data_IF_870819993163
#
_entry.id   IF_870819993163
#
_cell.length_a   1.000
_cell.length_b   1.000
_cell.length_c   1.000
_cell.angle_alpha   90.00
_cell.angle_beta   90.00
_cell.angle_gamma   90.00
#
_symmetry.space_group_name_H-M   'P 1'
#
loop_
_entity.id
_entity.type
_entity.pdbx_description
1 polymer ?
#
# COMPACT_ATOMS: atom_id res chain seq x y z
N UNK A 1 17.16 31.77 52.08
CA UNK A 1 17.71 30.51 53.52
C UNK A 1 16.58 29.75 53.09
N UNK A 2 16.83 29.20 52.41
CA UNK A 2 16.83 27.16 52.81
C UNK A 2 16.16 26.53 53.24
N UNK A 3 15.59 25.55 53.17
CA UNK A 3 15.86 24.85 51.78
C UNK A 3 14.30 23.62 51.20
N UNK A 4 14.57 22.90 49.93
CA UNK A 4 13.52 21.36 49.76
C UNK A 4 14.63 20.69 50.40
N UNK A 5 13.83 19.17 50.80
CA UNK A 5 14.12 18.16 49.82
C UNK A 5 12.45 17.48 49.45
N UNK A 6 11.87 16.99 48.13
CA UNK A 6 12.59 16.03 47.31
C UNK A 6 12.24 14.60 47.48
N UNK A 7 11.34 14.61 46.87
CA UNK A 7 10.78 12.53 46.77
C UNK A 7 10.04 12.72 44.92
N UNK A 8 11.30 12.05 44.41
CA UNK A 8 10.75 11.97 42.94
C UNK A 8 10.44 10.79 43.02
N UNK A 9 9.08 10.43 41.91
CA UNK A 9 8.52 9.05 41.86
C UNK A 9 8.98 8.94 40.41
N UNK A 10 10.35 8.45 40.42
CA UNK A 10 10.83 7.45 38.77
C UNK A 10 9.81 7.02 37.86
N UNK A 11 10.30 6.98 36.51
CA UNK A 11 9.45 7.04 35.58
C UNK A 11 9.92 5.26 35.56
N UNK A 12 8.57 4.92 35.21
CA UNK A 12 9.06 2.96 34.84
C UNK A 12 8.76 3.17 33.90
N UNK A 13 9.67 2.05 32.93
CA UNK A 13 9.47 2.38 31.19
C UNK A 13 8.77 0.45 31.18
N UNK A 14 7.64 1.11 30.80
CA UNK A 14 6.76 0.39 30.64
C UNK A 14 7.36 -0.78 29.78
N UNK A 15 8.13 -2.01 30.04
CA UNK A 15 8.98 -3.42 29.30
C UNK A 15 8.01 -3.80 28.74
N UNK A 16 7.55 -3.74 27.77
CA UNK A 16 6.30 -4.51 27.49
C UNK A 16 6.63 -6.19 27.04
N UNK A 17 6.79 -7.31 27.53
CA UNK A 17 7.11 -8.54 27.64
C UNK A 17 7.30 -8.91 25.82
N UNK A 18 8.10 -8.76 25.40
CA UNK A 18 8.47 -9.64 23.68
C UNK A 18 8.02 -11.21 23.97
N UNK A 19 6.79 -11.63 23.34
CA UNK A 19 6.43 -12.52 23.26
C UNK A 19 6.63 -13.79 22.16
N UNK A 20 7.56 -14.79 22.36
CA UNK A 20 8.36 -15.68 21.54
C UNK A 20 7.67 -15.92 20.29
N UNK A 21 8.06 -16.13 19.55
CA UNK A 21 7.67 -16.87 17.97
C UNK A 21 7.47 -18.34 18.10
N UNK A 22 6.51 -19.14 18.25
CA UNK A 22 6.17 -20.44 18.65
C UNK A 22 5.47 -21.22 17.31
N UNK A 23 5.85 -21.27 16.48
CA UNK A 23 5.47 -22.24 15.45
C UNK A 23 4.99 -23.50 15.39
N UNK A 24 3.44 -23.70 15.58
CA UNK A 24 3.08 -24.87 15.42
C UNK A 24 1.90 -24.68 13.77
N UNK A 25 1.97 -25.89 13.27
CA UNK A 25 1.26 -26.65 12.34
C UNK A 25 0.19 -27.17 12.76
N UNK A 26 -1.24 -26.83 12.37
CA UNK A 26 -2.34 -27.83 12.32
C UNK A 26 -2.52 -27.94 11.27
N UNK A 27 -2.53 -28.69 10.47
CA UNK A 27 -3.15 -29.46 8.82
C UNK A 27 -4.56 -29.72 9.34
N UNK A 28 -5.49 -29.72 7.81
CA UNK A 28 -6.66 -30.04 7.11
C UNK A 28 -8.02 -29.58 7.79
N UNK A 29 -8.87 -28.87 6.56
CA UNK A 29 -10.28 -29.10 5.60
C UNK A 29 -11.10 -28.84 6.77
N UNK A 30 -11.59 -28.18 6.07
CA UNK A 30 -12.85 -27.91 5.52
C UNK A 30 -12.94 -26.86 4.14
N UNK A 31 -14.10 -27.17 3.20
CA UNK A 31 -14.08 -26.85 2.22
C UNK A 31 -14.69 -25.71 2.10
N UNK A 32 -14.41 -24.82 1.31
CA UNK A 32 -15.53 -24.22 0.26
C UNK A 32 -14.65 -23.31 -0.79
N UNK A 33 -14.80 -23.15 -2.04
CA UNK A 33 -14.32 -22.94 -3.29
C UNK A 33 -14.97 -21.87 -3.49
N UNK A 34 -14.23 -20.61 -3.39
CA UNK A 34 -14.43 -19.89 -4.90
C UNK A 34 -13.09 -18.66 -4.63
N UNK A 35 -12.36 -19.00 -5.95
CA UNK A 35 -11.64 -17.76 -6.27
C UNK A 35 -10.75 -17.06 -5.84
N UNK A 36 -9.71 -17.47 -4.75
CA UNK A 36 -8.71 -16.50 -4.59
C UNK A 36 -7.39 -16.52 -5.02
N UNK A 37 -6.86 -15.72 -5.93
CA UNK A 37 -5.86 -15.59 -6.98
C UNK A 37 -4.15 -15.40 -5.70
N UNK A 38 -4.14 -16.92 -5.59
CA UNK A 38 -2.71 -16.96 -4.48
C UNK A 38 -1.99 -16.71 -5.54
N UNK A 39 -0.81 -15.43 -5.05
CA UNK A 39 0.34 -14.88 -5.87
C UNK A 39 1.17 -16.04 -5.32
N UNK A 40 1.62 -17.23 -5.75
CA UNK A 40 2.70 -17.49 -5.35
C UNK A 40 4.14 -17.22 -4.83
N UNK A 41 4.88 -17.35 -3.73
CA UNK A 41 6.37 -16.98 -3.47
C UNK A 41 7.18 -17.39 -4.54
N UNK A 42 7.18 -16.54 -5.54
CA UNK A 42 8.26 -16.85 -6.73
C UNK A 42 9.44 -17.10 -5.98
N UNK A 43 9.72 -18.19 -5.92
CA UNK A 43 11.34 -19.24 -5.52
C UNK A 43 12.20 -18.47 -6.66
N UNK A 44 13.28 -17.98 -5.94
CA UNK A 44 13.93 -17.60 -7.70
C UNK A 44 14.32 -18.68 -7.95
N UNK A 45 14.37 -19.04 -9.00
CA UNK A 45 14.82 -20.35 -9.84
C UNK A 45 16.16 -19.40 -10.82
N UNK A 46 17.37 -19.20 -10.38
CA UNK A 46 18.26 -18.83 -11.43
C UNK A 46 18.46 -20.15 -12.02
N UNK A 47 18.66 -20.21 -13.42
CA UNK A 47 18.57 -21.30 -14.21
C UNK A 47 20.19 -22.38 -13.63
N UNK A 48 19.72 -23.73 -13.27
CA UNK A 48 20.85 -24.11 -13.37
C UNK A 48 21.02 -25.45 -14.34
N UNK A 49 22.64 -25.38 -15.17
CA UNK A 49 22.83 -26.04 -16.58
C UNK A 49 22.62 -27.35 -16.19
N UNK A 50 21.99 -27.56 -17.73
CA UNK A 50 22.36 -29.30 -17.75
C UNK A 50 22.56 -28.80 -18.98
N UNK A 51 24.00 -29.43 -19.39
CA UNK A 51 24.29 -29.98 -21.22
C UNK A 51 23.73 -30.97 -21.76
N UNK A 52 24.02 -30.94 -23.45
CA UNK A 52 23.88 -31.28 -24.39
C UNK A 52 24.01 -30.97 -25.25
N UNK A 53 25.04 -31.26 -26.26
CA UNK A 53 25.40 -31.47 -27.62
C UNK A 53 25.09 -30.57 -28.72
N UNK A 54 26.18 -29.89 -29.00
CA UNK A 54 26.97 -29.72 -30.87
C UNK A 54 26.14 -28.39 -31.42
N UNK A 55 26.50 -27.39 -30.93
CA UNK A 55 27.04 -26.47 -33.12
C UNK A 55 27.92 -25.38 -32.06
N UNK A 56 28.61 -24.72 -32.80
CA UNK A 56 28.79 -23.43 -32.11
C UNK A 56 28.21 -22.17 -32.46
N UNK A 57 27.01 -22.15 -32.12
CA UNK A 57 25.97 -21.47 -31.90
C UNK A 57 26.78 -19.95 -31.52
N UNK A 58 27.09 -19.30 -32.43
CA UNK A 58 27.96 -18.08 -31.55
C UNK A 58 27.41 -17.41 -30.68
N UNK A 59 27.98 -17.41 -29.48
CA UNK A 59 27.59 -17.68 -28.13
C UNK A 59 27.72 -15.53 -27.91
N UNK A 60 26.40 -15.37 -28.57
CA UNK A 60 25.95 -14.22 -28.19
C UNK A 60 24.98 -14.34 -26.74
N UNK A 61 25.98 -15.18 -25.82
CA UNK A 61 26.11 -14.05 -24.43
C UNK A 61 25.90 -12.75 -24.41
N UNK A 62 24.81 -12.38 -24.33
CA UNK A 62 24.42 -10.92 -25.01
C UNK A 62 25.38 -10.45 -24.01
N UNK A 63 27.04 -9.39 -24.51
CA UNK A 63 27.67 -9.09 -23.46
C UNK A 63 26.76 -8.09 -22.90
N UNK A 64 26.88 -8.26 -21.39
CA UNK A 64 26.12 -7.01 -21.16
C UNK A 64 27.14 -6.15 -21.33
N UNK A 65 26.56 -5.05 -21.71
CA UNK A 65 27.09 -3.44 -21.64
C UNK A 65 26.28 -2.21 -20.40
N UNK A 66 26.87 -1.22 -20.31
CA UNK A 66 26.37 -0.72 -18.98
C UNK A 66 24.84 0.07 -19.58
N UNK A 67 24.85 -0.24 -21.46
CA UNK A 67 23.98 0.39 -21.94
C UNK A 67 22.83 -0.50 -22.14
N UNK A 68 22.48 -1.48 -22.11
CA UNK A 68 21.94 -3.20 -22.07
C UNK A 68 21.58 -3.15 -20.82
N UNK A 69 21.76 -2.95 -19.87
CA UNK A 69 21.88 -3.06 -17.95
C UNK A 69 20.93 -1.89 -17.74
N UNK A 70 21.50 -0.40 -17.99
CA UNK A 70 20.64 0.68 -17.98
C UNK A 70 19.49 0.28 -18.69
N UNK A 71 19.24 -0.16 -20.19
CA UNK A 71 18.25 -0.34 -20.58
C UNK A 71 16.85 -1.43 -19.80
N UNK A 72 17.57 -2.45 -19.28
CA UNK A 72 17.09 -3.45 -18.76
C UNK A 72 16.32 -2.97 -17.63
N UNK A 73 17.23 -1.72 -16.82
CA UNK A 73 16.52 -1.35 -15.36
C UNK A 73 15.29 -0.56 -15.80
N UNK A 74 15.78 0.57 -16.28
CA UNK A 74 14.56 1.46 -16.64
C UNK A 74 13.45 0.80 -17.39
N UNK A 75 13.65 -0.46 -17.77
CA UNK A 75 11.79 -0.92 -18.40
C UNK A 75 11.47 -1.62 -17.49
N UNK A 76 12.46 -2.29 -16.35
CA UNK A 76 12.09 -3.10 -15.18
C UNK A 76 11.23 -2.45 -14.15
N UNK A 77 11.65 -0.53 -14.17
CA UNK A 77 11.49 0.42 -12.89
C UNK A 77 10.18 0.92 -13.81
N UNK A 78 10.11 0.97 -15.07
CA UNK A 78 8.68 1.39 -15.80
C UNK A 78 7.74 0.31 -15.62
N UNK A 79 7.79 -0.90 -15.79
CA UNK A 79 7.33 -1.94 -15.65
C UNK A 79 6.34 -1.48 -14.10
N UNK A 80 7.22 -1.56 -12.95
CA UNK A 80 6.82 -1.43 -11.56
C UNK A 80 6.03 -0.20 -11.52
N UNK A 81 6.01 0.87 -12.06
CA UNK A 81 5.62 2.12 -12.27
C UNK A 81 4.51 1.88 -12.55
N UNK A 82 3.79 1.35 -13.59
CA UNK A 82 2.59 0.59 -14.46
C UNK A 82 2.02 -0.26 -13.58
N UNK A 83 2.56 -1.04 -12.61
CA UNK A 83 1.98 -1.67 -11.73
C UNK A 83 1.26 -1.27 -10.51
N UNK A 84 1.96 -0.17 -10.21
CA UNK A 84 1.60 0.58 -9.24
C UNK A 84 0.12 1.18 -9.38
N UNK A 85 0.70 2.32 -10.36
CA UNK A 85 -0.89 3.19 -10.45
C UNK A 85 -2.02 2.36 -11.10
N UNK A 86 -1.82 0.88 -11.33
CA UNK A 86 -2.52 0.02 -11.93
C UNK A 86 -3.67 0.04 -10.83
N UNK A 87 -2.69 -0.55 -9.71
CA UNK A 87 -3.10 -1.14 -8.42
C UNK A 87 -3.80 0.36 -7.09
N UNK A 88 -3.12 1.52 -7.70
CA UNK A 88 -3.64 2.57 -6.97
C UNK A 88 -4.87 2.99 -7.60
N UNK A 89 -5.08 2.91 -8.95
CA UNK A 89 -6.42 3.13 -9.64
C UNK A 89 -7.68 1.86 -8.90
N UNK A 90 -6.97 1.01 -9.03
CA UNK A 90 -8.13 -0.38 -8.58
C UNK A 90 -8.61 0.02 -7.19
N UNK A 91 -7.54 0.63 -6.11
CA UNK A 91 -8.07 0.92 -5.12
C UNK A 91 -9.23 2.29 -4.99
N UNK A 92 -8.86 3.30 -5.47
CA UNK A 92 -9.55 4.21 -5.71
C UNK A 92 -11.00 4.09 -6.41
N UNK A 93 -10.91 3.03 -7.66
CA UNK A 93 -11.94 2.94 -7.97
C UNK A 93 -13.14 1.96 -6.85
N UNK A 94 -12.36 1.28 -6.47
CA UNK A 94 -13.28 0.74 -5.43
C UNK A 94 -13.98 1.15 -3.91
N UNK A 95 -12.75 2.01 -3.69
CA UNK A 95 -13.70 2.83 -2.54
C UNK A 95 -14.52 4.12 -3.13
N UNK A 96 -14.50 4.24 -4.12
CA UNK A 96 -15.36 5.20 -4.97
C UNK A 96 -16.64 4.92 -5.26
N UNK A 97 -16.91 3.18 -5.52
CA UNK A 97 -18.10 2.51 -5.54
C UNK A 97 -18.69 1.81 -4.00
N UNK A 98 -17.80 1.86 -3.21
CA UNK A 98 -18.33 1.35 -1.52
C UNK A 98 -18.87 2.98 -1.67
N UNK A 99 -18.27 4.29 -1.32
CA UNK A 99 -19.06 5.38 -0.96
C UNK A 99 -20.59 5.84 -1.14
N UNK A 100 -20.35 5.38 -3.43
CA UNK A 100 -21.71 5.71 -3.71
C UNK A 100 -22.64 4.57 -2.95
N UNK A 101 -22.15 3.32 -3.27
CA UNK A 101 -23.06 2.34 -2.50
C UNK A 101 -23.59 2.88 -1.18
N UNK A 102 -23.23 3.01 0.02
CA UNK A 102 -22.98 3.84 1.27
C UNK A 102 -23.94 4.60 1.11
N UNK A 103 -23.53 5.52 0.33
CA UNK A 103 -24.96 7.14 0.36
C UNK A 103 -26.03 6.26 -0.23
N UNK A 104 -25.98 5.77 -1.28
CA UNK A 104 -27.48 5.39 -1.45
C UNK A 104 -28.01 4.46 -0.57
N UNK A 105 -27.02 3.67 0.01
CA UNK A 105 -28.21 3.13 0.92
C UNK A 105 -28.92 4.30 2.24
N UNK A 106 -27.77 5.15 2.95
CA UNK A 106 -28.42 6.25 3.64
C UNK A 106 -29.39 7.30 3.10
N UNK A 107 -29.21 7.68 1.61
CA UNK A 107 -30.46 8.42 1.15
C UNK A 107 -31.65 7.62 1.16
N UNK A 108 -31.71 5.96 1.15
CA UNK A 108 -32.89 5.03 1.36
C UNK A 108 -33.38 5.18 2.46
N UNK A 109 -32.31 5.08 3.20
CA UNK A 109 -32.73 4.86 5.08
C UNK A 109 -33.53 6.54 5.44
N UNK A 110 -33.13 7.34 5.10
CA UNK A 110 -33.45 8.68 5.42
C UNK A 110 -34.87 8.92 4.69
N UNK A 111 -35.12 8.58 3.44
CA UNK A 111 -36.39 8.41 2.83
C UNK A 111 -37.54 7.39 3.51
N UNK A 112 -37.34 6.42 4.37
CA UNK A 112 -37.75 5.54 4.96
C UNK A 112 -38.31 6.28 6.17
N UNK A 113 -37.56 6.85 6.95
CA UNK A 113 -37.76 7.34 8.44
C UNK A 113 -38.98 8.89 8.05
N UNK A 114 -38.51 9.51 6.81
CA UNK A 114 -39.56 10.78 6.52
C UNK A 114 -40.65 10.17 5.92
N UNK A 115 -40.96 9.06 5.41
CA UNK A 115 -42.23 8.22 5.24
C UNK A 115 -42.72 7.56 6.21
N UNK A 116 -41.95 6.72 7.05
CA UNK A 116 -42.33 6.73 8.74
C UNK A 116 -43.22 8.02 9.51
N UNK A 117 -43.00 8.67 9.40
CA UNK A 117 -43.22 9.91 9.90
C UNK A 117 -44.38 10.66 9.05
N UNK A 118 -44.19 10.61 8.60
CA UNK A 118 -45.69 11.19 7.58
C UNK A 118 -47.10 10.47 7.66
N UNK A 119 -46.52 9.26 7.78
CA UNK A 119 -47.48 7.56 7.86
C UNK A 119 -47.82 7.44 9.74
N UNK A 120 -47.30 8.47 10.36
CA UNK A 120 -47.30 7.87 11.34
C UNK A 120 -48.77 8.66 11.79
N UNK A 121 -49.46 7.64 12.20
CA UNK A 121 -50.82 7.91 13.32
C UNK A 121 -50.90 9.19 14.43
N UNK A 122 -51.55 9.66 14.57
CA UNK A 122 -51.87 10.92 15.71
C UNK A 122 -51.34 10.07 17.05
N UNK A 123 -51.06 9.15 17.74
CA UNK A 123 -50.02 8.64 18.33
C UNK A 123 -48.91 8.43 18.64
N UNK A 124 -48.53 8.63 17.06
CA UNK A 124 -46.56 8.42 17.01
C UNK A 124 -45.90 9.57 17.12
N UNK A 125 -46.44 10.83 16.80
CA UNK A 125 -46.24 11.86 17.09
C UNK A 125 -45.70 11.90 18.03
N UNK A 126 -45.76 11.54 19.50
CA UNK A 126 -45.21 11.57 21.07
C UNK A 126 -44.15 10.84 20.97
N UNK A 127 -44.31 9.47 20.38
CA UNK A 127 -42.67 8.48 20.77
C UNK A 127 -41.71 8.92 19.29
N UNK A 128 -41.72 9.71 18.79
CA UNK A 128 -40.70 9.80 17.71
C UNK A 128 -40.60 11.17 17.28
N UNK A 129 -39.13 11.81 17.66
CA UNK A 129 -38.73 12.95 17.37
C UNK A 129 -38.22 12.90 15.88
N UNK A 130 -38.24 13.17 14.66
CA UNK A 130 -38.05 12.73 13.59
C UNK A 130 -36.84 13.61 13.35
N UNK A 131 -36.54 14.26 13.87
CA UNK A 131 -35.45 15.41 13.72
C UNK A 131 -34.19 14.17 14.93
N UNK A 132 -34.39 14.15 15.61
CA UNK A 132 -33.28 13.06 15.86
C UNK A 132 -32.98 11.54 15.26
N UNK A 133 -34.07 10.80 14.53
CA UNK A 133 -33.91 9.93 13.75
C UNK A 133 -33.26 10.40 12.21
N UNK A 134 -33.14 11.51 11.84
CA UNK A 134 -32.24 11.88 11.14
C UNK A 134 -31.27 12.38 11.07
N UNK A 135 -31.04 13.52 11.98
CA UNK A 135 -29.59 13.71 12.64
C UNK A 135 -28.65 12.12 13.23
N UNK A 136 -29.40 11.04 13.50
CA UNK A 136 -28.85 9.90 14.08
C UNK A 136 -28.28 9.08 12.57
N UNK A 137 -29.03 9.26 11.43
CA UNK A 137 -28.94 8.87 10.15
C UNK A 137 -27.45 9.83 9.63
N UNK A 138 -27.42 11.10 9.97
CA UNK A 138 -26.39 12.03 9.20
C UNK A 138 -24.89 11.94 9.98
N UNK A 139 -24.91 11.67 11.40
CA UNK A 139 -24.33 11.21 11.94
C UNK A 139 -23.48 9.88 11.51
N UNK A 140 -24.28 8.90 11.31
CA UNK A 140 -23.78 7.46 10.56
C UNK A 140 -23.10 7.14 9.56
N UNK A 141 -23.69 8.71 8.76
CA UNK A 141 -23.52 8.70 7.24
C UNK A 141 -21.93 9.13 7.90
N UNK A 142 -21.86 10.71 8.55
CA UNK A 142 -20.32 11.37 8.33
C UNK A 142 -19.53 10.15 9.14
N UNK A 143 -20.06 9.40 10.02
CA UNK A 143 -18.72 7.89 10.70
C UNK A 143 -18.43 7.36 9.62
N UNK A 144 -19.67 7.18 8.59
CA UNK A 144 -19.07 5.77 7.65
C UNK A 144 -17.93 6.75 6.57
N UNK A 145 -18.31 8.02 6.17
CA UNK A 145 -17.32 8.39 5.05
C UNK A 145 -16.37 8.45 5.66
N UNK A 146 -16.09 8.78 7.01
CA UNK A 146 -14.36 9.13 7.40
C UNK A 146 -13.77 7.84 7.86
N UNK A 147 -14.71 6.37 7.85
CA UNK A 147 -14.30 4.91 7.90
C UNK A 147 -13.63 5.05 6.31
N UNK A 148 -14.38 5.20 5.15
CA UNK A 148 -14.05 4.70 4.17
C UNK A 148 -12.72 5.43 3.83
N UNK A 149 -12.54 6.88 4.25
CA UNK A 149 -11.46 8.22 3.98
C UNK A 149 -10.08 7.20 4.51
N UNK A 150 -10.80 7.04 5.59
CA UNK A 150 -9.47 6.26 6.51
C UNK A 150 -9.01 5.26 6.21
N UNK A 151 -9.69 4.10 5.65
CA UNK A 151 -9.13 2.82 4.86
C UNK A 151 -8.66 2.71 3.61
N UNK A 152 -8.84 3.97 3.05
CA UNK A 152 -8.75 4.44 1.45
C UNK A 152 -7.29 4.69 1.66
N UNK A 153 -7.12 5.57 3.19
CA UNK A 153 -5.56 6.12 3.19
C UNK A 153 -4.96 5.20 3.69
N UNK A 154 -4.87 4.12 4.40
CA UNK A 154 -3.94 2.91 4.70
C UNK A 154 -4.06 2.20 3.54
N UNK A 155 -5.24 1.43 2.43
CA UNK A 155 -4.76 0.84 1.76
C UNK A 155 -3.45 1.76 0.80
N UNK A 156 -3.92 2.59 0.46
CA UNK A 156 -2.94 3.78 -0.60
C UNK A 156 -1.69 3.74 0.06
N UNK A 157 -1.54 3.94 1.30
CA UNK A 157 0.04 3.97 2.04
C UNK A 157 0.86 2.78 2.03
N UNK A 158 -0.21 1.61 1.81
CA UNK A 158 0.94 -0.16 1.91
C UNK A 158 1.00 -0.30 0.84
N UNK A 159 0.43 0.23 -0.52
CA UNK A 159 1.05 0.09 -1.43
C UNK A 159 2.18 1.18 -2.00
N UNK A 160 1.60 2.11 -1.59
CA UNK A 160 3.34 3.45 -2.07
C UNK A 160 4.34 2.96 -1.01
N UNK A 161 4.21 2.31 0.17
CA UNK A 161 5.59 1.57 1.00
C UNK A 161 6.05 0.20 0.05
N UNK A 162 5.48 -0.50 -0.26
CA UNK A 162 5.51 -1.79 -1.23
C UNK A 162 6.35 -1.13 -2.35
N UNK A 163 5.85 -0.29 -2.80
CA UNK A 163 6.80 0.42 -4.35
C UNK A 163 7.68 1.24 -4.02
N UNK A 164 7.87 1.83 -3.23
CA UNK A 164 9.44 2.15 -2.53
C UNK A 164 10.32 0.91 -2.61
N UNK A 165 9.89 0.09 -1.45
CA UNK A 165 10.47 -1.09 -1.27
C UNK A 165 11.03 -1.62 -2.39
N UNK A 166 10.52 -1.91 -3.50
CA UNK A 166 10.51 -2.48 -4.64
C UNK A 166 11.34 -1.72 -5.57
N UNK A 167 11.18 -0.46 -5.39
CA UNK A 167 11.98 0.44 -6.12
C UNK A 167 13.44 0.15 -5.94
N UNK A 168 13.39 0.91 -4.61
CA UNK A 168 14.72 1.09 -3.38
C UNK A 168 15.72 -0.20 -3.78
N UNK A 169 14.82 -1.53 -3.66
CA UNK A 169 16.04 -3.05 -4.21
C UNK A 169 16.53 -3.23 -5.95
N UNK A 170 15.43 -2.53 -6.56
CA UNK A 170 15.47 -3.01 -7.80
C UNK A 170 16.74 -2.20 -8.06
N UNK A 171 16.97 -0.60 -7.53
CA UNK A 171 18.13 0.24 -7.47
C UNK A 171 19.30 0.07 -7.12
N UNK A 172 19.10 -0.76 -5.98
CA UNK A 172 20.37 -1.24 -4.57
C UNK A 172 20.64 -2.83 -5.86
N UNK A 173 20.31 -3.63 -6.74
CA UNK A 173 20.66 -4.83 -6.65
C UNK A 173 21.33 -4.35 -8.13
N UNK A 174 20.61 -3.39 -8.90
CA UNK A 174 21.28 -3.01 -10.14
C UNK A 174 22.64 -2.05 -9.78
N UNK A 175 22.65 -1.64 -8.98
CA UNK A 175 24.25 -0.65 -8.26
C UNK A 175 25.29 -1.69 -8.04
N UNK A 176 24.75 -3.10 -7.33
CA UNK A 176 25.76 -3.87 -6.41
C UNK A 176 26.17 -4.43 -7.79
N UNK A 177 25.59 -5.41 -8.99
CA UNK A 177 25.93 -5.81 -10.63
C UNK A 177 26.47 -4.82 -11.31
N UNK A 178 26.34 -3.12 -11.33
CA UNK A 178 27.07 -2.61 -12.14
C UNK A 178 28.63 -2.18 -11.37
N UNK A 179 28.66 -2.10 -10.37
CA UNK A 179 29.60 -1.99 -9.70
C UNK A 179 31.03 -3.24 -9.64
N UNK A 180 30.35 -4.55 -9.82
CA UNK A 180 31.03 -5.54 -10.01
C UNK A 180 31.20 -5.97 -11.69
N UNK A 181 30.34 -5.38 -12.38
CA UNK A 181 30.96 -5.53 -13.93
C UNK A 181 31.74 -4.09 -14.72
N UNK A 182 31.44 -3.07 -14.15
CA UNK A 182 32.11 -1.87 -14.55
C UNK A 182 32.56 -0.79 -13.10
N UNK A 183 33.63 -1.06 -12.62
CA UNK A 183 33.67 -0.11 -11.26
C UNK A 183 34.48 0.82 -11.68
N UNK A 184 34.47 1.32 -13.01
CA UNK A 184 35.43 2.51 -13.40
C UNK A 184 34.09 3.21 -14.17
N UNK A 185 33.23 3.28 -13.76
CA UNK A 185 31.93 3.66 -14.62
C UNK A 185 30.89 4.07 -13.39
N UNK A 186 30.62 5.20 -14.01
CA UNK A 186 29.53 5.77 -12.39
C UNK A 186 28.19 4.98 -13.11
N UNK A 187 27.42 4.65 -11.91
CA UNK A 187 26.35 4.45 -12.11
C UNK A 187 25.45 4.92 -12.58
N UNK A 188 24.27 4.54 -13.57
CA UNK A 188 23.72 5.81 -14.39
C UNK A 188 22.39 7.04 -13.80
N UNK A 189 21.79 6.11 -12.23
CA UNK A 189 21.38 6.75 -11.93
C UNK A 189 21.93 7.86 -11.15
N UNK A 190 22.88 8.01 -10.64
CA UNK A 190 24.05 8.69 -10.13
C UNK A 190 24.58 9.71 -10.83
N UNK A 191 24.25 9.55 -12.14
CA UNK A 191 24.26 11.08 -12.97
C UNK A 191 23.79 11.99 -13.08
N UNK A 192 24.28 13.28 -12.61
CA UNK A 192 23.37 14.70 -12.80
C UNK A 192 22.27 14.59 -14.07
N UNK A 193 21.39 14.60 -13.91
CA UNK A 193 20.22 14.52 -15.36
C UNK A 193 20.46 15.54 -16.42
N UNK A 194 21.42 15.28 -17.21
CA UNK A 194 21.50 16.82 -18.39
C UNK A 194 20.61 17.72 -18.85
N UNK A 195 19.01 16.90 -18.42
CA UNK A 195 18.18 17.78 -18.80
C UNK A 195 17.34 18.32 -17.22
N UNK A 196 18.19 18.27 -15.99
CA UNK A 196 17.45 19.10 -15.24
C UNK A 196 18.21 20.55 -15.15
N UNK A 197 18.07 20.94 -15.78
CA UNK A 197 18.10 22.64 -15.58
C UNK A 197 17.18 22.96 -14.68
N UNK A 198 18.06 23.27 -13.62
CA UNK A 198 17.33 24.16 -12.29
C UNK A 198 16.07 23.70 -11.79
N UNK A 199 15.46 22.81 -12.38
CA UNK A 199 14.41 22.53 -11.00
C UNK A 199 14.96 21.37 -9.88
N UNK A 200 14.72 22.00 -9.04
CA UNK A 200 15.25 21.15 -7.62
C UNK A 200 14.30 19.77 -7.98
N UNK A 201 14.89 18.60 -7.83
CA UNK A 201 14.68 17.40 -7.50
C UNK A 201 13.84 17.24 -5.90
N UNK A 202 12.44 17.56 -6.05
CA UNK A 202 11.51 17.26 -5.59
C UNK A 202 11.38 16.05 -5.12
N UNK A 203 12.27 15.73 -4.24
CA UNK A 203 12.12 14.80 -3.14
C UNK A 203 10.59 14.96 -2.81
N UNK A 204 9.79 13.89 -3.15
CA UNK A 204 8.23 13.71 -3.39
C UNK A 204 8.09 13.24 -2.21
N UNK A 205 8.44 13.87 -0.94
CA UNK A 205 8.29 13.45 0.44
C UNK A 205 8.58 14.53 1.28
N UNK A 206 7.50 15.34 0.82
CA UNK A 206 7.30 16.77 1.57
C UNK A 206 5.81 15.96 2.08
N UNK A 207 6.19 15.62 3.77
CA UNK A 207 4.82 15.45 4.68
C UNK A 207 3.60 16.48 4.48
N UNK A 208 2.53 16.12 3.96
CA UNK A 208 1.20 17.57 4.43
C UNK A 208 1.25 17.20 5.78
N UNK A 209 1.36 18.27 6.46
CA UNK A 209 1.02 18.66 7.99
C UNK A 209 -0.58 18.49 7.90
#
# INVERSE_FOLDING_TARGET
>A
MSSFPGTGSAARPLIVPRRPRSFTQVSHRISLNESVVQESPIEEQLPSDSSSGSEPETDIASQETPSTLETKQRKGLQELHIEYEKRMNEIKAMHFRRRNESRRAYDNKRTIAIDDYNKAGCWGIFRFSPRRKLDAIDRDQENADNYFAKSERIERRAVERRFEDREELCIHCYRRMWKKMYPSIPFWYDRPNPDALDIPVMTYYQPID
#
